data_IF_492063749785
#
_entry.id   IF_492063749785
#
_cell.length_a   1.000
_cell.length_b   1.000
_cell.length_c   1.000
_cell.angle_alpha   90.00
_cell.angle_beta   90.00
_cell.angle_gamma   90.00
#
_symmetry.space_group_name_H-M   'P 1'
#
loop_
_entity.id
_entity.type
_entity.pdbx_description
1 polymer ?
#
# COMPACT_ATOMS: atom_id res chain seq x y z
N UNK A 1 58.54 -76.46 2.73
CA UNK A 1 58.68 -75.50 2.63
C UNK A 1 57.35 -74.49 1.95
N UNK A 2 56.97 -74.36 2.71
CA UNK A 2 55.44 -73.13 2.33
C UNK A 2 55.51 -71.69 2.28
N UNK A 3 56.36 -70.71 1.50
CA UNK A 3 56.43 -69.97 1.64
C UNK A 3 55.36 -68.73 1.01
N UNK A 4 54.21 -68.33 2.48
CA UNK A 4 53.24 -67.50 2.33
C UNK A 4 53.38 -66.01 1.62
N UNK A 5 53.57 -65.64 0.36
CA UNK A 5 53.77 -64.77 -0.20
C UNK A 5 52.14 -63.63 0.21
N UNK A 6 53.05 -62.69 1.15
CA UNK A 6 51.91 -61.82 1.21
C UNK A 6 51.40 -60.73 0.22
N UNK A 7 50.08 -60.78 -0.02
CA UNK A 7 49.49 -59.98 -1.34
C UNK A 7 49.42 -58.32 -0.55
N UNK A 8 49.90 -57.29 -1.01
CA UNK A 8 49.54 -55.80 -0.25
C UNK A 8 47.75 -55.61 -0.37
N UNK A 9 47.31 -55.31 0.60
CA UNK A 9 46.55 -54.60 0.71
C UNK A 9 45.56 -52.92 -0.07
N UNK A 10 46.59 -53.19 -0.90
CA UNK A 10 46.43 -51.49 -1.33
C UNK A 10 45.33 -51.08 -2.13
N UNK A 11 44.62 -51.66 -2.72
CA UNK A 11 43.92 -51.28 -3.37
C UNK A 11 42.25 -50.83 -2.70
N UNK A 12 41.59 -51.19 -1.67
CA UNK A 12 40.49 -50.68 -1.05
C UNK A 12 40.93 -49.54 -0.12
N UNK A 13 42.09 -49.44 0.32
CA UNK A 13 42.31 -47.65 0.76
C UNK A 13 41.72 -46.74 -0.33
N UNK A 14 42.19 -46.93 -1.60
CA UNK A 14 41.93 -45.93 -2.48
C UNK A 14 40.21 -45.69 -2.97
N UNK A 15 39.38 -46.93 -2.67
CA UNK A 15 38.19 -47.26 -3.28
C UNK A 15 37.76 -45.99 -1.61
N UNK A 16 38.07 -46.39 -0.37
CA UNK A 16 37.07 -45.60 0.54
C UNK A 16 37.70 -43.99 0.72
N UNK A 17 38.90 -43.44 0.55
CA UNK A 17 39.51 -42.12 0.35
C UNK A 17 38.58 -41.77 -0.59
N UNK A 18 38.44 -42.04 -1.72
CA UNK A 18 37.81 -41.45 -3.21
C UNK A 18 35.70 -41.30 -2.61
N UNK A 19 35.84 -41.92 -2.08
CA UNK A 19 34.77 -42.10 -1.57
C UNK A 19 33.78 -41.51 -0.60
N UNK A 20 35.09 -41.53 0.82
CA UNK A 20 34.67 -40.27 1.45
C UNK A 20 35.22 -38.82 1.20
N UNK A 21 36.23 -38.65 0.18
CA UNK A 21 36.65 -37.34 -0.46
C UNK A 21 35.14 -36.67 -1.25
N UNK A 22 34.64 -37.64 -2.08
CA UNK A 22 33.24 -37.56 -2.93
C UNK A 22 32.38 -36.73 -1.68
N UNK A 23 31.48 -37.44 -0.82
CA UNK A 23 31.00 -37.17 0.69
C UNK A 23 31.12 -36.21 1.02
N UNK A 24 32.62 -35.53 1.42
CA UNK A 24 33.03 -34.26 2.12
C UNK A 24 32.60 -33.47 0.90
N UNK A 25 33.00 -33.14 -0.25
CA UNK A 25 32.77 -32.16 -0.95
C UNK A 25 31.61 -32.39 -1.39
N UNK A 26 31.10 -33.00 -1.25
CA UNK A 26 29.14 -33.21 -1.79
C UNK A 26 28.61 -32.56 -0.38
N UNK A 27 28.99 -32.37 1.09
CA UNK A 27 28.71 -32.09 2.14
C UNK A 27 28.92 -29.94 2.10
N UNK A 28 30.35 -30.25 1.92
CA UNK A 28 30.67 -28.99 1.78
C UNK A 28 30.26 -27.11 0.45
N UNK A 29 29.88 -28.27 -0.70
CA UNK A 29 28.92 -27.81 -1.51
C UNK A 29 27.52 -27.48 -1.10
N UNK A 30 26.38 -28.53 -0.24
CA UNK A 30 25.33 -28.41 0.59
C UNK A 30 25.52 -27.10 1.35
N UNK A 31 26.47 -27.19 2.46
CA UNK A 31 26.61 -25.80 2.98
C UNK A 31 26.90 -24.56 2.48
N UNK A 32 27.70 -24.47 1.54
CA UNK A 32 27.62 -23.35 0.60
C UNK A 32 26.12 -23.03 0.11
N UNK A 33 25.37 -23.75 -0.51
CA UNK A 33 24.35 -23.97 -0.85
C UNK A 33 22.88 -23.31 -0.07
N UNK A 34 23.42 -23.75 1.62
CA UNK A 34 22.53 -23.18 2.00
C UNK A 34 22.69 -22.03 2.56
N UNK A 35 24.00 -21.35 2.81
CA UNK A 35 24.94 -20.43 2.84
C UNK A 35 24.12 -19.40 2.21
N UNK A 36 24.36 -19.33 0.70
CA UNK A 36 24.26 -18.48 -0.45
C UNK A 36 22.93 -18.44 -0.35
N UNK A 37 21.84 -19.27 0.33
CA UNK A 37 19.85 -18.95 0.05
C UNK A 37 19.67 -18.22 1.48
N UNK A 38 20.29 -18.64 2.51
CA UNK A 38 20.61 -17.58 3.63
C UNK A 38 20.86 -16.55 3.61
N UNK A 39 22.06 -15.82 3.09
CA UNK A 39 22.63 -14.55 2.42
C UNK A 39 21.25 -14.17 1.30
N UNK A 40 20.85 -14.29 0.59
CA UNK A 40 19.97 -14.46 -0.62
C UNK A 40 18.47 -14.35 0.04
N UNK A 41 18.12 -14.65 1.08
CA UNK A 41 17.00 -14.25 1.74
C UNK A 41 16.88 -12.92 2.63
N UNK A 42 18.11 -12.83 3.15
CA UNK A 42 18.37 -11.58 4.03
C UNK A 42 18.50 -10.06 3.17
N UNK A 43 19.49 -10.43 1.98
CA UNK A 43 18.92 -9.31 0.92
C UNK A 43 17.76 -8.89 0.40
N UNK A 44 16.67 -9.83 0.30
CA UNK A 44 15.82 -9.72 -0.59
C UNK A 44 14.82 -9.04 0.66
N UNK A 45 14.54 -9.32 2.04
CA UNK A 45 14.29 -8.68 3.25
C UNK A 45 14.81 -7.62 3.37
N UNK A 46 15.91 -7.45 3.08
CA UNK A 46 16.45 -5.52 3.44
C UNK A 46 16.08 -4.82 1.87
N UNK A 47 16.06 -5.71 0.74
CA UNK A 47 15.53 -4.63 -0.34
C UNK A 47 13.74 -4.55 0.05
N UNK A 48 12.87 -5.22 0.54
CA UNK A 48 11.79 -5.14 0.74
C UNK A 48 11.22 -3.87 1.87
N UNK A 49 11.80 -4.20 3.10
CA UNK A 49 12.33 -3.07 3.73
C UNK A 49 12.22 -1.76 3.26
N UNK A 50 13.77 -1.40 2.01
CA UNK A 50 13.85 -0.19 1.57
C UNK A 50 12.57 0.00 0.55
N UNK A 51 11.79 -0.80 -0.26
CA UNK A 51 11.17 -0.51 -0.96
C UNK A 51 10.04 0.43 -0.45
N UNK A 52 9.13 -0.37 1.06
CA UNK A 52 8.63 0.16 1.63
C UNK A 52 8.94 1.28 2.33
N UNK A 53 9.89 1.45 2.71
CA UNK A 53 10.48 3.09 3.41
C UNK A 53 10.34 4.00 2.12
N UNK A 54 10.63 3.88 1.26
CA UNK A 54 10.72 4.62 0.14
C UNK A 54 9.37 4.95 -0.78
N UNK A 55 8.70 3.70 -0.81
CA UNK A 55 6.48 4.10 -0.70
C UNK A 55 6.32 4.96 0.84
N UNK A 56 6.51 4.76 1.69
CA UNK A 56 6.03 5.91 3.07
C UNK A 56 6.19 7.01 2.31
N UNK A 57 7.68 7.30 2.48
CA UNK A 57 8.12 8.62 1.83
C UNK A 57 7.63 9.21 0.80
N UNK A 58 7.41 8.33 -0.35
CA UNK A 58 6.49 9.28 -1.28
C UNK A 58 4.98 9.46 -1.02
N UNK A 59 4.53 8.50 -0.09
CA UNK A 59 3.36 8.84 -0.08
C UNK A 59 2.74 9.50 1.32
N UNK A 60 3.56 10.24 2.09
CA UNK A 60 3.91 11.10 3.48
C UNK A 60 3.79 12.53 2.34
N UNK A 61 4.78 12.39 1.78
CA UNK A 61 5.36 13.47 0.77
C UNK A 61 4.39 14.04 -0.17
N UNK A 62 3.65 12.74 -0.77
CA UNK A 62 2.01 13.02 -1.79
C UNK A 62 0.77 13.92 -0.83
N UNK A 63 1.01 13.18 0.38
CA UNK A 63 -0.18 13.67 1.39
C UNK A 63 -0.01 15.18 1.40
N UNK A 64 1.28 15.61 2.08
CA UNK A 64 1.84 16.92 2.26
C UNK A 64 1.54 17.74 0.85
N UNK A 65 1.76 17.56 -0.28
CA UNK A 65 1.55 18.05 -1.31
C UNK A 65 0.14 18.49 -1.61
N UNK A 66 -0.43 17.56 -1.35
CA UNK A 66 -2.28 17.16 -1.65
C UNK A 66 -2.85 18.51 -0.61
N UNK A 67 -2.73 18.76 0.95
CA UNK A 67 -2.86 19.49 1.95
C UNK A 67 -2.74 20.54 1.46
N UNK A 68 -1.29 21.23 1.01
CA UNK A 68 -0.61 22.44 0.83
C UNK A 68 -1.77 22.79 -0.81
N UNK A 69 -1.85 21.92 -1.51
CA UNK A 69 -2.96 22.44 -3.19
C UNK A 69 -3.75 23.20 -2.59
N UNK A 70 -4.68 21.83 -1.63
CA UNK A 70 -6.19 22.69 -1.56
C UNK A 70 -5.78 23.31 -0.56
N UNK A 71 -5.19 23.60 0.21
CA UNK A 71 -5.06 25.32 0.99
C UNK A 71 -5.22 26.40 0.09
N UNK A 72 -4.05 25.91 -1.22
CA UNK A 72 -4.10 27.31 -1.96
C UNK A 72 -5.18 27.67 -2.92
N UNK A 73 -6.19 26.16 -3.78
CA UNK A 73 -7.01 26.25 -3.93
C UNK A 73 -8.37 26.86 -3.02
N UNK A 74 -7.99 26.64 -1.31
CA UNK A 74 -9.06 27.17 -0.79
C UNK A 74 -9.51 28.82 -0.91
N UNK A 75 -8.30 29.28 -0.90
CA UNK A 75 -7.70 30.64 -0.25
C UNK A 75 -8.06 31.22 -1.82
N UNK A 76 -7.97 30.42 -3.32
CA UNK A 76 -8.05 31.08 -4.49
C UNK A 76 -9.54 31.23 -4.43
N UNK A 77 -10.64 30.21 -3.85
CA UNK A 77 -11.86 30.50 -3.75
C UNK A 77 -12.06 31.76 -3.30
N UNK A 78 -11.90 31.95 -1.75
CA UNK A 78 -12.16 32.85 -1.37
C UNK A 78 -11.89 34.08 -1.62
N UNK A 79 -10.91 34.16 -2.45
CA UNK A 79 -10.35 35.67 -2.62
C UNK A 79 -10.83 35.67 -4.31
N UNK A 80 -11.49 34.73 -5.03
CA UNK A 80 -11.68 35.11 -6.23
C UNK A 80 -13.65 35.04 -6.45
N UNK A 81 -14.04 35.28 -4.92
CA UNK A 81 -15.06 36.50 -4.15
C UNK A 81 -16.45 36.16 -5.36
N UNK A 82 -17.13 35.21 -5.77
CA UNK A 82 -18.27 34.77 -5.91
C UNK A 82 -18.94 34.10 -4.69
N UNK A 83 -19.86 35.05 -4.19
CA UNK A 83 -21.00 34.79 -2.60
C UNK A 83 -21.44 33.37 -3.66
N UNK A 84 -21.49 32.20 -3.09
CA UNK A 84 -22.31 31.28 -3.02
C UNK A 84 -23.80 32.67 -2.48
N UNK A 85 -24.62 32.86 -3.14
CA UNK A 85 -25.56 33.11 -3.10
C UNK A 85 -26.36 32.37 -3.25
N UNK A 86 -26.90 31.83 -1.42
CA UNK A 86 -27.76 30.73 -1.00
C UNK A 86 -29.15 31.54 -2.24
N UNK A 87 -29.22 31.01 -2.73
CA UNK A 87 -30.47 30.91 -3.46
C UNK A 87 -32.03 30.90 -2.48
N UNK A 88 -31.51 31.71 -0.89
CA UNK A 88 -32.63 31.83 -0.49
C UNK A 88 -34.20 32.67 -0.68
N UNK A 89 -34.51 32.42 -1.86
CA UNK A 89 -35.83 32.73 -2.43
C UNK A 89 -36.61 32.84 -0.83
N UNK A 90 -37.10 34.22 -1.18
CA UNK A 90 -37.88 34.72 0.11
C UNK A 90 -39.02 33.79 0.49
N UNK A 91 -39.76 32.82 1.77
CA UNK A 91 -40.45 32.13 1.94
C UNK A 91 -41.36 33.19 2.39
N UNK A 92 -42.38 32.97 1.75
CA UNK A 92 -43.64 33.53 2.29
C UNK A 92 -44.94 32.75 3.16
N UNK A 93 -45.42 32.88 4.35
CA UNK A 93 -46.06 32.30 5.11
C UNK A 93 -47.37 32.64 4.98
N UNK A 94 -48.44 31.24 5.05
CA UNK A 94 -49.95 31.57 4.47
C UNK A 94 -50.17 31.83 5.87
N UNK A 95 -51.63 32.97 5.65
CA UNK A 95 -52.62 33.32 6.51
C UNK A 95 -53.36 32.38 7.30
N UNK A 96 -54.09 31.27 6.32
CA UNK A 96 -54.57 30.65 6.29
C UNK A 96 -53.86 28.93 7.75
N UNK A 97 -53.01 28.53 7.08
CA UNK A 97 -52.49 27.56 8.07
C UNK A 97 -51.01 27.38 7.77
N UNK A 98 -50.40 28.78 8.00
CA UNK A 98 -49.23 29.07 8.47
C UNK A 98 -48.23 28.00 7.55
N UNK A 99 -48.09 27.52 6.64
CA UNK A 99 -47.14 26.88 6.11
C UNK A 99 -46.20 27.91 4.82
N UNK A 100 -44.94 27.69 5.32
CA UNK A 100 -44.20 28.32 4.35
C UNK A 100 -43.80 27.87 3.20
N UNK A 101 -44.31 28.77 2.17
CA UNK A 101 -43.90 28.49 0.30
C UNK A 101 -43.14 29.84 -0.46
N UNK A 102 -42.91 29.29 -1.49
CA UNK A 102 -42.10 30.41 -1.96
C UNK A 102 -42.60 31.92 -2.47
N UNK A 103 -42.17 32.67 -2.54
CA UNK A 103 -42.58 33.82 -2.97
C UNK A 103 -43.74 33.85 -4.19
N UNK A 104 -42.88 33.20 -5.05
CA UNK A 104 -43.91 32.83 -6.38
C UNK A 104 -44.95 32.30 -6.68
N UNK A 105 -44.89 31.88 -5.53
CA UNK A 105 -46.48 31.02 -5.73
C UNK A 105 -47.76 32.09 -5.06
N UNK A 106 -48.27 31.74 -6.43
CA UNK A 106 -49.46 32.54 -6.50
C UNK A 106 -50.79 31.97 -5.26
N UNK A 107 -50.93 30.35 -5.37
CA UNK A 107 -51.51 29.40 -4.19
C UNK A 107 -50.30 28.84 -3.37
N UNK A 108 -51.34 28.56 -1.84
CA UNK A 108 -50.72 27.93 -0.90
C UNK A 108 -50.78 26.30 -1.23
N UNK A 109 -49.50 25.82 -1.18
CA UNK A 109 -49.29 24.65 -2.00
C UNK A 109 -50.25 23.08 -0.96
N UNK A 110 -50.35 23.83 0.41
CA UNK A 110 -51.10 23.19 1.40
C UNK A 110 -52.76 23.29 1.77
N UNK A 111 -53.03 24.28 1.47
CA UNK A 111 -54.33 24.68 1.42
C UNK A 111 -55.02 25.69 0.42
N UNK A 112 -54.17 25.63 -0.45
CA UNK A 112 -54.77 26.30 -1.94
C UNK A 112 -55.29 27.68 -1.19
N UNK A 113 -55.43 28.57 -0.34
CA UNK A 113 -55.65 29.51 -0.55
C UNK A 113 -54.67 30.84 -1.49
N UNK A 114 -55.39 31.81 -1.81
CA UNK A 114 -54.11 32.36 -2.34
C UNK A 114 -53.34 33.19 -1.62
N UNK A 115 -52.04 33.20 -2.00
CA UNK A 115 -50.63 34.17 -1.21
C UNK A 115 -50.61 35.53 -2.15
N UNK A 116 -51.69 36.14 -2.10
CA UNK A 116 -51.82 37.55 -2.53
C UNK A 116 -50.56 38.27 -1.63
N UNK A 117 -49.32 38.65 -2.40
CA UNK A 117 -48.31 39.66 -1.79
C UNK A 117 -49.54 41.37 -1.52
#
# INVERSE_FOLDING_TARGET
MYGRRRRPVLGTALLVGATASAARSSAERQQLAMEQARLAETTRRLEYDRQMQIQAMQTEEAVRRGIASAEIQRRQSEQSGVPVTQNSQPLLQCNQCKQLNQVNNKFCSNCGNNLKI
#
